data_IF_963487753436
#
_entry.id   IF_963487753436
#
_cell.length_a   1.000
_cell.length_b   1.000
_cell.length_c   1.000
_cell.angle_alpha   90.00
_cell.angle_beta   90.00
_cell.angle_gamma   90.00
#
_symmetry.space_group_name_H-M   'P 1'
#
loop_
_entity.id
_entity.type
_entity.pdbx_description
1 polymer ?
#
# COMPACT_ATOMS: atom_id res chain seq x y z
N UNK A 1 38.01 20.46 -3.50
CA UNK A 1 37.01 19.65 -2.85
C UNK A 1 37.13 18.47 -2.51
N UNK A 2 36.48 17.86 -1.43
CA UNK A 2 36.78 16.52 -0.75
C UNK A 2 35.63 15.80 -1.85
N UNK A 3 36.31 14.98 -1.87
CA UNK A 3 35.48 13.99 -2.65
C UNK A 3 33.94 13.32 -1.55
N UNK A 4 34.09 13.50 -0.35
CA UNK A 4 33.61 12.32 0.80
C UNK A 4 32.70 13.16 1.22
N UNK A 5 32.03 14.25 0.66
CA UNK A 5 30.96 14.92 0.99
C UNK A 5 29.66 14.83 0.05
N UNK A 6 30.14 14.19 -1.22
CA UNK A 6 29.24 13.75 -2.01
C UNK A 6 28.55 13.21 -2.09
N UNK A 7 26.97 13.06 -1.70
CA UNK A 7 25.87 12.23 -1.69
C UNK A 7 25.49 12.17 -2.99
N UNK A 8 25.56 11.09 -3.70
CA UNK A 8 25.12 10.52 -4.60
C UNK A 8 23.35 10.71 -4.67
N UNK A 9 22.84 11.60 -5.03
CA UNK A 9 21.33 12.24 -5.47
C UNK A 9 21.15 11.46 -6.83
N UNK A 10 20.69 10.13 -6.73
CA UNK A 10 19.72 9.97 -8.10
C UNK A 10 18.60 10.48 -8.31
N UNK A 11 18.15 11.02 -9.41
CA UNK A 11 17.16 11.87 -10.01
C UNK A 11 15.79 10.93 -9.43
N UNK A 12 16.04 10.23 -9.83
CA UNK A 12 14.97 9.01 -9.21
C UNK A 12 15.59 7.64 -8.57
N UNK A 13 15.85 7.45 -7.65
CA UNK A 13 15.98 6.32 -6.89
C UNK A 13 15.11 4.78 -7.12
N UNK A 14 15.84 4.07 -7.46
CA UNK A 14 15.25 2.48 -7.53
C UNK A 14 13.75 2.54 -6.93
N UNK A 15 13.10 2.17 -6.83
CA UNK A 15 11.78 1.76 -5.99
C UNK A 15 10.83 0.89 -6.58
N UNK A 16 9.99 0.21 -5.48
CA UNK A 16 9.46 -0.98 -5.67
C UNK A 16 7.87 -0.18 -5.16
N UNK A 17 7.05 -0.71 -5.94
CA UNK A 17 5.47 -0.13 -5.66
C UNK A 17 4.63 -1.32 -4.65
N UNK A 18 4.31 -0.80 -3.87
CA UNK A 18 3.59 -2.28 -2.70
C UNK A 18 2.30 -1.59 -2.22
N UNK A 19 1.20 -2.46 -2.82
CA UNK A 19 0.16 -2.41 -2.24
C UNK A 19 -0.48 -3.41 -0.61
N UNK A 20 -1.11 -2.77 0.29
CA UNK A 20 -1.32 -3.18 1.66
C UNK A 20 -2.30 -2.89 2.10
N UNK A 21 -3.52 -3.64 2.97
CA UNK A 21 -4.16 -3.60 3.88
C UNK A 21 -4.19 -3.74 5.59
N UNK A 22 -4.66 -3.24 6.57
CA UNK A 22 -4.79 -3.93 7.61
C UNK A 22 -6.04 -3.26 8.30
N UNK A 23 -5.90 -3.81 9.59
CA UNK A 23 -7.50 -3.75 10.18
C UNK A 23 -7.00 -3.46 11.72
N UNK A 24 -7.55 -3.44 12.74
CA UNK A 24 -7.53 -3.68 13.85
C UNK A 24 -7.10 -5.16 14.43
N UNK A 25 -7.53 -6.02 13.52
CA UNK A 25 -7.01 -7.44 13.44
C UNK A 25 -5.87 -8.31 12.81
N UNK A 26 -5.62 -6.85 12.15
CA UNK A 26 -3.72 -7.53 11.80
C UNK A 26 -3.76 -6.90 10.60
N UNK A 27 -2.82 -7.00 9.66
CA UNK A 27 -1.93 -6.95 8.57
C UNK A 27 -2.94 -7.54 7.34
N UNK A 28 -2.80 -7.24 6.41
CA UNK A 28 -3.26 -7.83 5.16
C UNK A 28 -1.66 -8.36 4.34
N UNK A 29 -1.83 -9.29 3.31
CA UNK A 29 -0.60 -9.23 2.47
C UNK A 29 -0.09 -8.00 1.88
N UNK A 30 1.25 -7.46 1.97
CA UNK A 30 1.72 -7.20 1.10
C UNK A 30 1.97 -7.15 -0.67
N UNK A 31 1.35 -7.05 -1.41
CA UNK A 31 1.49 -6.83 -2.85
C UNK A 31 2.14 -6.10 -3.82
N UNK A 32 3.69 -6.51 -3.98
CA UNK A 32 4.39 -5.45 -5.16
C UNK A 32 4.22 -5.58 -6.12
N UNK A 33 3.36 -4.23 -6.53
CA UNK A 33 2.63 -3.48 -7.96
C UNK A 33 4.19 -3.23 -8.97
N UNK A 34 3.83 -3.54 -10.06
CA UNK A 34 4.70 -3.87 -11.67
C UNK A 34 4.56 -2.29 -12.16
N UNK A 35 5.11 -1.26 -12.40
CA UNK A 35 4.67 -0.18 -13.01
C UNK A 35 2.92 0.55 -12.43
N UNK A 36 2.91 1.58 -13.05
CA UNK A 36 1.95 2.15 -12.64
C UNK A 36 0.26 1.70 -12.68
N UNK A 37 -0.32 2.26 -11.60
CA UNK A 37 -2.15 1.63 -11.59
C UNK A 37 -3.18 2.13 -12.35
N UNK A 38 -3.23 1.75 -13.04
CA UNK A 38 -4.75 2.72 -13.05
C UNK A 38 -6.09 1.94 -12.66
N UNK A 39 -7.13 1.68 -13.33
CA UNK A 39 -8.52 1.49 -12.42
C UNK A 39 -8.97 0.44 -12.77
N UNK A 40 -8.49 -0.44 -14.02
CA UNK A 40 -8.57 -1.94 -14.21
C UNK A 40 -7.37 -2.79 -12.92
N UNK A 41 -6.24 -2.18 -13.02
CA UNK A 41 -5.30 -2.47 -12.31
C UNK A 41 -5.63 -2.72 -10.67
N UNK A 42 -6.26 -1.64 -10.19
CA UNK A 42 -6.49 -1.77 -8.86
C UNK A 42 -7.33 -2.27 -8.80
N UNK A 43 -8.36 -2.42 -9.33
CA UNK A 43 -9.58 -3.68 -9.13
C UNK A 43 -8.81 -5.05 -9.19
N UNK A 44 -8.06 -5.10 -10.14
CA UNK A 44 -7.26 -6.69 -9.80
C UNK A 44 -6.67 -7.03 -8.77
N UNK A 45 -6.42 -5.88 -8.24
CA UNK A 45 -5.24 -5.84 -7.08
C UNK A 45 -6.67 -6.03 -5.71
N UNK A 46 -7.75 -5.38 -5.82
CA UNK A 46 -8.39 -5.21 -4.72
C UNK A 46 -9.33 -7.13 -4.79
N UNK A 47 -9.23 -7.62 -5.66
CA UNK A 47 -9.89 -9.04 -5.96
C UNK A 47 -9.40 -9.99 -5.72
N UNK A 48 -7.91 -9.46 -6.07
CA UNK A 48 -6.55 -10.73 -5.80
C UNK A 48 -5.63 -10.85 -4.55
N UNK A 49 -6.27 -9.26 -3.53
CA UNK A 49 -5.54 -9.68 -2.18
C UNK A 49 -6.12 -8.80 -1.07
N UNK A 50 -7.25 -7.55 -2.33
CA UNK A 50 -8.14 -7.40 -0.51
C UNK A 50 -9.25 -8.29 0.02
N UNK A 51 -9.84 -8.94 -1.14
CA UNK A 51 -10.98 -10.18 -0.50
C UNK A 51 -10.11 -11.34 -0.06
N UNK A 52 -9.92 -11.91 -0.26
CA UNK A 52 -8.82 -12.88 0.60
C UNK A 52 -8.78 -12.67 2.10
N UNK A 53 -8.22 -11.64 1.78
CA UNK A 53 -7.69 -10.66 3.35
C UNK A 53 -9.32 -10.50 4.17
N UNK A 54 -10.01 -10.20 4.06
CA UNK A 54 -11.83 -9.89 4.45
C UNK A 54 -11.67 -10.66 5.37
N UNK A 55 -11.47 -11.99 5.39
CA UNK A 55 -11.78 -12.92 6.08
C UNK A 55 -10.99 -13.07 7.38
N UNK A 56 -9.44 -12.81 7.57
CA UNK A 56 -8.54 -12.43 8.34
C UNK A 56 -8.73 -11.32 9.16
N UNK A 57 -9.32 -10.15 8.39
CA UNK A 57 -9.09 -8.57 8.27
C UNK A 57 -10.34 -8.30 9.49
N UNK A 58 -11.80 -8.78 8.99
CA UNK A 58 -12.71 -8.79 9.87
C UNK A 58 -13.13 -10.30 10.54
N UNK A 59 -13.78 -9.39 11.86
CA UNK A 59 -14.57 -10.60 12.70
C UNK A 59 -16.11 -11.09 12.30
N UNK A 60 -16.26 -10.29 11.76
CA UNK A 60 -18.32 -10.89 11.44
C UNK A 60 -18.64 -9.84 10.15
N UNK A 61 -17.83 -10.00 9.09
CA UNK A 61 -17.74 -9.85 7.87
C UNK A 61 -18.08 -8.26 7.40
N UNK A 62 -18.10 -7.13 8.98
CA UNK A 62 -18.82 -5.78 9.29
C UNK A 62 -16.98 -5.19 9.01
N UNK A 63 -17.22 -4.30 7.81
CA UNK A 63 -16.42 -3.91 7.73
C UNK A 63 -16.45 -2.23 6.65
N UNK A 64 -15.85 -1.38 6.94
CA UNK A 64 -15.37 -0.44 6.11
C UNK A 64 -14.16 -0.19 5.29
N UNK A 65 -14.23 -0.11 4.06
CA UNK A 65 -12.72 -0.20 3.17
C UNK A 65 -12.56 1.48 3.33
N UNK A 66 -11.41 1.81 3.97
CA UNK A 66 -10.64 3.07 3.57
C UNK A 66 -9.55 3.12 2.46
N UNK A 67 -9.97 4.04 1.58
CA UNK A 67 -8.84 4.15 0.56
C UNK A 67 -8.17 5.90 0.50
N UNK A 68 -7.77 6.13 -0.49
CA UNK A 68 -7.14 7.51 -0.87
C UNK A 68 -8.00 8.28 -1.64
N UNK A 69 -7.88 9.47 -2.02
CA UNK A 69 -8.57 10.10 -3.75
C UNK A 69 -8.17 9.47 -4.14
N UNK A 70 -6.67 8.83 -5.04
CA UNK A 70 -6.06 8.83 -6.19
C UNK A 70 -7.03 8.66 -6.86
N UNK A 71 -6.86 9.13 -8.53
CA UNK A 71 -7.74 8.60 -9.65
C UNK A 71 -8.26 7.29 -10.08
N UNK A 72 -7.24 6.35 -9.80
CA UNK A 72 -7.97 4.97 -9.90
C UNK A 72 -8.96 4.45 -9.02
N UNK A 73 -8.77 4.81 -7.35
CA UNK A 73 -9.42 4.47 -6.52
C UNK A 73 -10.79 5.33 -6.74
N UNK A 74 -10.82 6.90 -7.40
CA UNK A 74 -12.39 7.25 -7.46
C UNK A 74 -12.87 6.77 -9.06
N UNK A 75 -12.19 6.39 -9.58
CA UNK A 75 -12.61 5.85 -10.48
C UNK A 75 -14.06 5.61 -10.87
N UNK A 76 -15.37 5.52 -12.13
CA UNK A 76 -16.07 4.83 -11.90
C UNK A 76 -16.22 3.18 -12.03
N UNK A 77 -15.42 2.97 -12.73
CA UNK A 77 -15.16 1.59 -12.32
C UNK A 77 -14.88 0.56 -10.83
N UNK A 78 -14.32 1.61 -10.43
CA UNK A 78 -14.12 1.05 -9.17
C UNK A 78 -15.35 1.25 -8.21
N UNK A 79 -15.83 1.75 -8.49
CA UNK A 79 -16.97 2.72 -7.62
C UNK A 79 -17.95 1.11 -8.12
N UNK A 80 -18.11 1.04 -9.06
CA UNK A 80 -19.10 0.02 -9.40
C UNK A 80 -18.35 -1.31 -8.68
N UNK A 81 -17.32 -1.54 -8.83
CA UNK A 81 -16.71 -2.94 -8.72
C UNK A 81 -16.80 -2.90 -7.06
N UNK A 82 -16.85 -2.08 -6.03
CA UNK A 82 -17.12 -1.95 -5.11
C UNK A 82 -18.71 -1.98 -4.61
N UNK A 83 -19.68 -1.66 -5.60
CA UNK A 83 -20.97 -2.42 -5.54
C UNK A 83 -21.33 -3.47 -5.67
N UNK A 84 -20.51 -4.04 -6.46
CA UNK A 84 -20.89 -5.08 -7.34
C UNK A 84 -20.37 -6.58 -6.51
N UNK A 85 -19.38 -5.98 -5.35
CA UNK A 85 -18.91 -6.69 -4.17
C UNK A 85 -19.53 -6.44 -2.93
N UNK A 86 -20.69 -6.08 -2.75
CA UNK A 86 -21.28 -5.31 -1.54
C UNK A 86 -20.44 -4.77 -0.27
N UNK A 87 -18.96 -3.86 -1.02
CA UNK A 87 -17.89 -3.75 -0.29
C UNK A 87 -18.41 -1.82 0.19
N UNK A 88 -18.76 -1.44 1.60
CA UNK A 88 -18.80 -0.09 1.82
C UNK A 88 -17.79 0.33 1.84
N UNK A 89 -17.24 1.64 1.23
CA UNK A 89 -16.17 2.75 1.16
C UNK A 89 -16.46 3.87 1.96
N UNK A 90 -15.50 3.94 2.89
CA UNK A 90 -15.46 5.39 4.01
C UNK A 90 -15.31 6.48 2.97
N UNK A 91 -16.60 7.28 3.26
CA UNK A 91 -16.67 8.62 2.34
C UNK A 91 -15.49 9.25 2.83
N UNK A 92 -13.82 9.47 2.20
CA UNK A 92 -13.30 10.18 2.65
C UNK A 92 -12.87 11.63 1.81
N UNK A 93 -12.80 12.84 2.85
CA UNK A 93 -12.16 13.87 1.99
C UNK A 93 -10.92 14.18 1.23
N UNK A 94 -10.56 14.90 -0.05
CA UNK A 94 -9.68 14.28 -0.73
C UNK A 94 -8.54 15.42 0.08
N UNK A 95 -7.20 15.17 -0.30
CA UNK A 95 -6.19 15.69 0.43
C UNK A 95 -5.78 15.28 1.81
N UNK A 96 -6.90 14.31 2.37
CA UNK A 96 -5.77 14.24 3.90
C UNK A 96 -5.16 12.75 3.92
N UNK A 97 -4.06 12.98 3.97
CA UNK A 97 -3.11 11.91 4.20
C UNK A 97 -2.78 11.80 5.71
N UNK A 98 -2.82 12.58 6.42
CA UNK A 98 -2.64 12.57 7.89
C UNK A 98 -3.64 11.58 8.79
N UNK A 99 -4.70 11.78 8.11
CA UNK A 99 -6.08 10.93 8.49
C UNK A 99 -6.00 9.01 7.91
N UNK A 100 -4.84 9.31 7.21
CA UNK A 100 -4.65 7.46 6.52
C UNK A 100 -3.71 6.77 7.81
N UNK A 101 -4.27 5.54 8.67
CA UNK A 101 -3.57 5.03 9.29
C UNK A 101 -2.41 4.35 8.92
N UNK A 102 -2.52 3.74 7.68
CA UNK A 102 -1.61 2.90 6.91
C UNK A 102 -0.50 3.76 6.76
N UNK A 103 -0.81 5.57 6.31
CA UNK A 103 0.64 6.35 6.03
C UNK A 103 1.33 6.41 7.30
N UNK A 104 1.04 5.70 8.34
CA UNK A 104 1.73 5.70 9.55
C UNK A 104 2.66 4.74 9.38
N UNK A 105 1.97 3.19 9.23
CA UNK A 105 2.68 2.27 8.88
C UNK A 105 3.92 2.04 7.98
N UNK A 106 3.43 2.75 6.85
CA UNK A 106 4.61 3.11 5.60
C UNK A 106 5.58 4.12 6.52
N UNK A 107 5.30 4.92 7.25
CA UNK A 107 6.21 5.71 7.24
C UNK A 107 7.38 5.20 8.01
N UNK A 108 6.68 4.25 9.37
CA UNK A 108 7.35 3.83 10.51
C UNK A 108 8.51 2.11 9.53
N UNK A 109 7.58 1.61 8.33
CA UNK A 109 8.52 0.55 7.55
C UNK A 109 9.59 1.51 6.76
N UNK A 110 9.78 2.46 6.26
CA UNK A 110 10.37 3.49 5.64
C UNK A 110 11.55 3.71 6.69
N UNK A 111 11.30 3.85 8.06
CA UNK A 111 12.21 4.19 8.95
C UNK A 111 13.18 3.17 9.32
N UNK A 112 12.53 1.87 9.77
CA UNK A 112 13.29 0.64 9.39
C UNK A 112 13.95 0.11 8.15
N UNK A 113 13.66 0.67 7.44
CA UNK A 113 14.50 0.34 5.49
C UNK A 113 15.33 1.27 5.67
N UNK A 114 15.77 2.76 6.59
CA UNK A 114 16.98 3.24 6.66
C UNK A 114 17.48 3.45 7.60
N UNK A 115 17.39 2.56 8.68
CA UNK A 115 18.36 1.85 9.54
C UNK A 115 18.86 0.71 9.29
N UNK A 116 18.11 -0.23 8.48
CA UNK A 116 18.68 -1.36 7.42
C UNK A 116 18.71 -1.44 5.95
N UNK A 117 19.81 -0.67 5.70
CA UNK A 117 20.02 -0.54 3.84
C UNK A 117 20.05 -1.43 3.08
N UNK A 118 18.83 -1.62 2.11
CA UNK A 118 19.11 -2.51 1.53
C UNK A 118 20.26 -1.93 -0.45
N UNK A 119 20.38 -3.31 -0.37
CA UNK A 119 21.70 -3.27 -1.32
C UNK A 119 21.16 -2.84 -3.21
N UNK A 120 20.17 -3.44 -3.11
CA UNK A 120 19.26 -4.03 -4.55
C UNK A 120 17.62 -4.17 -4.24
N UNK A 121 16.92 -4.33 -5.46
CA UNK A 121 15.77 -4.35 -5.52
C UNK A 121 15.05 -5.84 -4.95
N UNK A 122 16.27 -7.18 -5.21
CA UNK A 122 15.67 -8.28 -4.81
C UNK A 122 15.80 -8.17 -2.81
N UNK A 123 16.72 -7.05 -2.50
CA UNK A 123 17.17 -7.34 -1.30
C UNK A 123 15.71 -6.65 -0.57
N UNK A 124 15.51 -5.40 -1.21
CA UNK A 124 14.21 -4.71 -0.40
C UNK A 124 12.91 -5.85 -0.39
N UNK A 125 12.51 -6.39 -1.45
CA UNK A 125 11.66 -7.41 -1.92
C UNK A 125 11.71 -8.23 -0.43
N UNK A 126 12.60 -8.89 -0.40
CA UNK A 126 12.85 -9.94 1.11
C UNK A 126 12.79 -9.27 2.13
N UNK A 127 13.16 -7.91 2.66
CA UNK A 127 13.13 -7.15 3.57
C UNK A 127 11.82 -6.38 3.88
N UNK A 128 10.73 -6.32 2.87
CA UNK A 128 9.38 -5.59 2.70
C UNK A 128 8.36 -7.52 3.37
N UNK A 129 9.15 -8.23 2.43
CA UNK A 129 8.13 -9.50 2.91
C UNK A 129 8.20 -9.89 4.34
N UNK A 130 9.42 -10.11 4.70
CA UNK A 130 9.64 -10.18 6.94
C UNK A 130 9.04 -9.22 7.32
N UNK A 131 8.87 -7.67 7.01
CA UNK A 131 7.85 -6.91 7.72
C UNK A 131 6.81 -7.02 7.40
N UNK A 132 6.40 -7.82 6.71
CA UNK A 132 4.76 -7.94 6.62
C UNK A 132 4.27 -9.10 7.43
N UNK A 133 5.14 -9.27 7.96
CA UNK A 133 4.69 -10.63 8.94
C UNK A 133 4.55 -10.05 10.70
N UNK A 134 4.17 -9.14 10.95
CA UNK A 134 3.52 -8.46 12.10
C UNK A 134 2.16 -8.73 12.58
#
# INVERSE_FOLDING_TARGET
>A
YHKDCLKRKVKFPSGVMVWGSMSAFGVGKLHFVNGTVNAEKYQNILETNLLPSLQSLSSDGNFTFQQDGASCHTAKTTKRWFEENDISVLDWPSSSPDLNVIETVWHKMKQHLRNDPQTNIPDLRIKLQNMGCF
#
